data_IF_484662827349
#
_entry.id   IF_484662827349
#
_cell.length_a   1.000
_cell.length_b   1.000
_cell.length_c   1.000
_cell.angle_alpha   90.00
_cell.angle_beta   90.00
_cell.angle_gamma   90.00
#
_symmetry.space_group_name_H-M   'P 1'
#
loop_
_entity.id
_entity.type
_entity.pdbx_description
1 polymer ?
#
# COMPACT_ATOMS: atom_id res chain seq x y z
N UNK A 1 6.61 -2.06 -12.58
CA UNK A 1 5.42 -1.91 -11.22
C UNK A 1 5.38 -3.05 -10.80
N UNK A 2 5.58 -2.54 -9.08
CA UNK A 2 5.98 -3.51 -8.23
C UNK A 2 4.35 -3.25 -6.78
N UNK A 3 3.60 -4.30 -6.66
CA UNK A 3 2.56 -4.45 -5.46
C UNK A 3 2.94 -5.27 -4.63
N UNK A 4 2.68 -4.47 -3.20
CA UNK A 4 3.45 -5.06 -1.66
C UNK A 4 2.17 -4.92 -1.36
N UNK A 5 1.29 -6.39 -0.99
CA UNK A 5 0.20 -6.09 -0.06
C UNK A 5 0.87 -6.84 1.29
N UNK A 6 2.45 -6.84 1.51
CA UNK A 6 2.37 -7.25 2.71
C UNK A 6 3.17 -6.02 3.46
N UNK A 7 2.28 -5.52 4.17
CA UNK A 7 2.82 -4.34 4.88
C UNK A 7 3.05 -4.41 6.34
N UNK A 8 4.07 -3.92 7.06
CA UNK A 8 3.85 -3.73 8.54
C UNK A 8 2.59 -3.48 9.07
N UNK A 9 1.97 -4.18 10.19
CA UNK A 9 0.93 -3.35 11.11
C UNK A 9 1.52 -2.68 12.42
N UNK A 10 0.90 -1.38 12.31
CA UNK A 10 1.45 -0.62 13.59
C UNK A 10 0.48 -0.59 14.60
N UNK A 11 1.07 -0.94 15.62
CA UNK A 11 0.15 -2.03 16.95
C UNK A 11 -0.09 -0.48 17.82
N UNK A 12 -0.90 0.59 17.20
CA UNK A 12 -1.40 1.43 17.98
C UNK A 12 -2.93 1.24 18.06
N UNK A 13 -3.50 0.84 19.43
CA UNK A 13 -4.52 1.01 19.67
C UNK A 13 -5.87 1.66 18.91
N UNK A 14 -5.19 2.76 19.05
CA UNK A 14 -6.40 4.26 18.30
C UNK A 14 -6.11 4.06 16.57
N UNK A 15 -5.54 3.55 16.51
CA UNK A 15 -5.44 3.30 14.83
C UNK A 15 -5.65 2.18 14.02
N UNK A 16 -5.38 0.93 14.81
CA UNK A 16 -5.62 0.16 14.04
C UNK A 16 -5.97 -1.15 15.55
N UNK A 17 -7.43 -1.49 14.76
CA UNK A 17 -8.36 -3.00 15.89
C UNK A 17 -7.46 -4.36 14.75
N UNK A 18 -7.08 -5.21 15.86
CA UNK A 18 -6.73 -6.31 15.43
C UNK A 18 -7.51 -7.25 16.00
N UNK A 19 -8.57 -8.04 15.08
CA UNK A 19 -10.08 -8.52 15.89
C UNK A 19 -9.35 -10.08 16.61
N UNK A 20 -10.25 -10.31 17.23
CA UNK A 20 -10.33 -12.18 17.77
C UNK A 20 -11.13 -12.25 17.56
N UNK A 21 -10.83 -13.69 17.61
CA UNK A 21 -12.22 -14.84 16.88
C UNK A 21 -13.64 -14.62 17.26
N UNK A 22 -13.58 -13.95 18.58
CA UNK A 22 -14.92 -13.06 18.71
C UNK A 22 -15.61 -12.00 18.39
N UNK A 23 -14.24 -11.27 17.49
CA UNK A 23 -14.66 -9.66 16.60
C UNK A 23 -14.27 -8.76 17.51
N UNK A 24 -13.55 -8.95 19.42
CA UNK A 24 -12.93 -8.01 19.91
C UNK A 24 -11.91 -7.69 19.58
N UNK A 25 -11.38 -6.25 20.09
CA UNK A 25 -10.20 -5.83 19.21
C UNK A 25 -9.05 -5.76 20.90
N UNK A 26 -8.04 -6.74 19.92
CA UNK A 26 -6.99 -7.00 20.73
C UNK A 26 -5.50 -6.22 20.05
N UNK A 27 -4.52 -6.56 20.72
CA UNK A 27 -2.93 -5.86 20.45
C UNK A 27 -2.22 -6.95 19.78
N UNK A 28 -1.31 -6.91 19.14
CA UNK A 28 -0.40 -7.99 18.43
C UNK A 28 0.00 -8.88 19.48
N UNK A 29 0.02 -8.86 20.67
CA UNK A 29 0.84 -9.31 22.04
C UNK A 29 0.01 -10.25 22.43
N UNK A 30 -1.44 -9.77 22.32
CA UNK A 30 -2.36 -10.67 22.83
C UNK A 30 -3.02 -12.14 21.76
N UNK A 31 -2.74 -11.16 20.58
CA UNK A 31 -2.83 -12.32 19.90
C UNK A 31 -2.33 -13.70 19.82
N UNK A 32 -1.12 -13.51 20.34
CA UNK A 32 -0.06 -14.73 20.80
C UNK A 32 1.13 -15.43 19.73
N UNK A 33 2.19 -15.79 19.79
CA UNK A 33 3.03 -15.72 19.47
C UNK A 33 3.17 -16.29 17.39
N UNK A 34 1.97 -16.77 17.36
CA UNK A 34 1.74 -16.92 15.60
C UNK A 34 1.81 -15.18 15.28
N UNK A 35 1.13 -14.50 15.86
CA UNK A 35 0.70 -13.04 15.19
C UNK A 35 1.95 -11.84 15.43
N UNK A 36 2.67 -12.36 16.61
CA UNK A 36 4.02 -11.76 16.30
C UNK A 36 5.09 -12.11 15.51
N UNK A 37 4.88 -13.28 15.24
CA UNK A 37 6.59 -14.53 14.26
C UNK A 37 5.68 -13.38 12.77
N UNK A 38 3.99 -13.78 12.48
CA UNK A 38 3.80 -13.18 11.04
C UNK A 38 4.27 -11.54 11.20
N UNK A 39 3.80 -10.80 12.17
CA UNK A 39 4.63 -9.18 12.09
C UNK A 39 5.73 -9.48 12.01
N UNK A 40 7.05 -9.96 12.50
CA UNK A 40 8.16 -10.12 12.36
C UNK A 40 8.36 -10.05 10.78
N UNK A 41 8.02 -11.25 10.12
CA UNK A 41 7.92 -11.95 8.85
C UNK A 41 7.73 -10.49 8.01
N UNK A 42 6.60 -9.30 8.51
CA UNK A 42 5.91 -8.82 7.62
C UNK A 42 7.05 -7.25 8.04
N UNK A 43 7.58 -7.18 8.68
CA UNK A 43 8.30 -6.49 9.01
C UNK A 43 10.01 -6.77 8.12
N UNK A 44 10.66 -8.05 8.41
CA UNK A 44 11.67 -8.32 7.53
C UNK A 44 11.63 -8.38 6.17
N UNK A 45 10.12 -8.25 5.73
CA UNK A 45 9.68 -8.52 4.34
C UNK A 45 10.06 -6.71 3.27
N UNK A 46 9.48 -5.69 4.28
CA UNK A 46 9.59 -4.75 4.40
C UNK A 46 10.84 -3.91 3.95
N UNK A 47 11.74 -4.05 5.16
CA UNK A 47 13.04 -3.72 5.19
C UNK A 47 14.00 -4.38 3.68
N UNK A 48 13.80 -5.88 3.65
CA UNK A 48 14.51 -6.34 2.50
C UNK A 48 14.11 -6.03 1.17
N UNK A 49 12.58 -5.40 1.07
CA UNK A 49 11.94 -5.02 0.03
C UNK A 49 12.67 -3.23 -0.62
N UNK A 50 12.66 -2.53 0.93
CA UNK A 50 13.16 -1.46 0.46
C UNK A 50 14.62 -1.13 0.55
N UNK A 51 15.60 -2.23 0.75
CA UNK A 51 17.31 -2.70 0.66
C UNK A 51 16.72 -2.96 -1.44
N UNK A 52 16.40 -3.98 -1.88
CA UNK A 52 15.88 -4.45 -2.94
C UNK A 52 15.50 -3.36 -3.85
N UNK A 53 14.57 -2.34 -3.39
CA UNK A 53 14.33 -1.01 -4.36
C UNK A 53 15.21 -0.25 -4.35
N UNK A 54 16.69 -0.42 -3.00
CA UNK A 54 17.57 0.84 -3.36
C UNK A 54 18.61 0.56 -3.84
N UNK A 55 18.98 -0.79 -3.95
CA UNK A 55 19.97 -1.72 -5.34
C UNK A 55 19.45 -1.09 -6.79
N UNK A 56 18.40 -1.93 -6.62
CA UNK A 56 17.34 -1.47 -7.90
C UNK A 56 17.70 -0.23 -8.88
N UNK A 57 17.22 0.53 -8.09
CA UNK A 57 17.79 1.85 -8.70
C UNK A 57 19.38 2.51 -8.78
N UNK A 58 20.16 2.08 -7.53
CA UNK A 58 21.49 2.55 -8.11
C UNK A 58 22.25 1.27 -9.11
N UNK A 59 21.55 0.15 -9.85
CA UNK A 59 21.98 -0.36 -10.97
C UNK A 59 21.18 -0.48 -11.93
N UNK A 60 20.09 0.76 -11.85
CA UNK A 60 19.50 1.01 -12.96
C UNK A 60 18.81 2.69 -13.32
N UNK A 61 20.04 3.13 -13.17
CA UNK A 61 19.56 4.75 -13.16
C UNK A 61 18.63 5.50 -14.62
N UNK A 62 17.58 5.55 -14.39
CA UNK A 62 16.77 5.63 -15.39
C UNK A 62 15.04 5.22 -15.55
N UNK A 63 15.25 3.92 -14.63
CA UNK A 63 13.60 3.34 -14.67
C UNK A 63 13.01 3.94 -13.78
N UNK A 64 11.46 3.94 -13.87
CA UNK A 64 10.87 4.42 -12.86
C UNK A 64 10.38 3.50 -12.47
N UNK A 65 10.65 2.83 -10.69
CA UNK A 65 9.73 2.04 -9.83
C UNK A 65 8.83 2.47 -9.24
N UNK A 66 7.86 2.33 -9.38
CA UNK A 66 6.24 2.45 -8.79
C UNK A 66 6.52 1.36 -8.11
N UNK A 67 5.79 1.66 -6.81
CA UNK A 67 5.59 0.96 -5.70
C UNK A 67 4.09 1.17 -5.10
N UNK A 68 3.08 0.19 -5.15
CA UNK A 68 1.74 0.03 -4.65
C UNK A 68 1.51 -0.49 -3.34
N UNK A 69 1.08 -0.11 -1.89
CA UNK A 69 1.26 -0.66 -1.37
C UNK A 69 -0.20 0.11 -0.60
N UNK A 70 -0.71 -0.96 0.31
CA UNK A 70 -2.30 -0.72 1.05
C UNK A 70 -1.73 0.24 2.45
N UNK A 71 -2.05 1.31 2.74
CA UNK A 71 -2.21 1.93 4.11
C UNK A 71 -1.94 1.09 5.07
N UNK A 72 -1.07 1.71 6.06
CA UNK A 72 -0.86 0.34 6.89
C UNK A 72 -2.05 0.51 8.10
N UNK A 73 -2.72 1.63 7.79
CA UNK A 73 -4.22 1.66 8.55
C UNK A 73 -5.24 0.68 7.86
N UNK A 74 -4.91 0.59 7.28
CA UNK A 74 -5.91 -0.78 6.04
C UNK A 74 -5.27 -2.04 6.33
N UNK A 75 -4.05 -2.03 6.05
CA UNK A 75 -2.94 -3.91 6.59
C UNK A 75 -3.65 -4.85 7.56
N UNK A 76 -4.69 -4.22 8.28
CA UNK A 76 -5.67 -5.17 9.46
C UNK A 76 -6.56 -5.86 8.29
N UNK A 77 -7.23 -5.51 7.26
CA UNK A 77 -8.15 -5.95 6.71
C UNK A 77 -7.15 -6.36 6.03
N UNK A 78 -6.02 -6.74 5.55
CA UNK A 78 -5.56 -7.94 4.95
C UNK A 78 -5.24 -9.58 5.96
N UNK A 79 -4.95 -9.45 7.54
CA UNK A 79 -5.03 -10.44 8.54
C UNK A 79 -6.65 -10.84 8.85
N UNK A 80 -7.60 -10.45 7.79
CA UNK A 80 -8.68 -11.49 7.88
C UNK A 80 -8.27 -12.87 7.25
N UNK A 81 -7.77 -14.08 7.38
CA UNK A 81 -7.39 -15.26 7.47
C UNK A 81 -8.71 -16.15 7.92
N UNK A 82 -10.21 -15.21 7.63
CA UNK A 82 -11.68 -16.08 8.25
C UNK A 82 -11.68 -16.44 6.75
N UNK A 83 -12.57 -18.04 7.41
CA UNK A 83 -12.52 -18.62 6.06
C UNK A 83 -14.00 -18.67 6.03
N UNK A 84 -14.45 -17.39 6.42
CA UNK A 84 -15.58 -16.35 6.01
C UNK A 84 -15.96 -15.52 4.64
N UNK A 85 -16.50 -16.00 3.56
CA UNK A 85 -16.87 -15.59 2.42
C UNK A 85 -17.37 -14.25 2.68
N UNK A 86 -18.00 -13.89 3.80
CA UNK A 86 -18.83 -12.61 3.40
C UNK A 86 -17.00 -11.60 4.09
N UNK A 87 -16.18 -12.13 4.89
CA UNK A 87 -15.26 -10.97 5.50
C UNK A 87 -14.42 -10.64 3.62
N UNK A 88 -14.34 -11.75 3.10
CA UNK A 88 -13.62 -11.54 1.82
C UNK A 88 -13.92 -10.83 1.16
N UNK A 89 -15.61 -10.85 0.62
CA UNK A 89 -16.06 -9.88 -0.10
C UNK A 89 -15.96 -8.63 0.48
N UNK A 90 -16.22 -8.42 1.95
CA UNK A 90 -15.97 -7.03 2.61
C UNK A 90 -14.33 -6.55 2.29
N UNK A 91 -13.18 -7.56 2.28
CA UNK A 91 -12.10 -6.65 1.99
C UNK A 91 -11.94 -6.49 0.37
N UNK A 92 -12.12 -7.60 -0.46
CA UNK A 92 -11.88 -7.05 -1.80
C UNK A 92 -13.16 -6.20 -2.23
N UNK A 93 -14.30 -6.06 -1.81
CA UNK A 93 -14.92 -4.06 -2.02
C UNK A 93 -13.75 -3.18 -1.22
N UNK A 94 -13.78 -3.15 -0.09
CA UNK A 94 -12.42 -1.97 0.76
C UNK A 94 -11.23 -1.97 -0.05
N UNK A 95 -10.43 -3.22 -1.02
CA UNK A 95 -9.41 -3.19 -1.15
C UNK A 95 -9.65 -2.56 -2.47
N UNK A 96 -10.54 -2.49 -3.41
CA UNK A 96 -10.77 -2.16 -4.82
C UNK A 96 -10.90 -0.94 -5.04
N UNK A 97 -12.14 -0.26 -3.78
CA UNK A 97 -12.26 1.34 -3.23
C UNK A 97 -11.45 1.72 -3.17
N UNK A 98 -10.80 1.50 -2.55
CA UNK A 98 -9.62 2.11 -1.75
C UNK A 98 -8.62 2.53 -2.63
N UNK A 99 -8.34 1.64 -3.25
CA UNK A 99 -7.33 1.57 -5.26
C UNK A 99 -7.70 2.74 -5.66
N UNK A 100 -9.34 2.42 -6.15
CA UNK A 100 -9.66 3.78 -7.09
C UNK A 100 -9.77 4.82 -6.24
N UNK A 101 -9.66 5.31 -5.09
CA UNK A 101 -9.27 6.60 -4.47
C UNK A 101 -7.69 6.66 -4.48
N UNK A 102 -7.04 6.00 -4.28
CA UNK A 102 -5.66 6.12 -4.44
C UNK A 102 -5.18 6.47 -6.17
N UNK A 103 -5.95 5.39 -6.93
CA UNK A 103 -5.55 6.24 -8.75
C UNK A 103 -5.87 7.63 -8.87
N UNK A 104 -6.93 8.32 -8.56
CA UNK A 104 -7.81 9.15 -8.66
C UNK A 104 -7.01 10.38 -8.19
N UNK A 105 -6.60 10.34 -6.72
CA UNK A 105 -5.68 11.03 -5.82
C UNK A 105 -4.42 11.42 -6.69
N UNK A 106 -3.58 10.61 -7.24
CA UNK A 106 -2.14 10.62 -7.80
C UNK A 106 -2.24 10.14 -9.07
N UNK A 107 -3.66 10.37 -10.17
CA UNK A 107 -3.56 10.41 -11.43
C UNK A 107 -2.67 11.13 -12.47
N UNK A 108 -2.67 12.26 -11.62
CA UNK A 108 -1.70 12.97 -12.60
C UNK A 108 -0.34 12.85 -12.91
N UNK A 109 0.28 12.15 -11.73
CA UNK A 109 1.94 11.92 -11.61
C UNK A 109 1.72 9.97 -12.30
N UNK A 110 1.01 9.57 -11.85
CA UNK A 110 0.81 8.09 -12.69
C UNK A 110 0.81 8.63 -14.06
N UNK A 111 -0.24 9.38 -14.63
CA UNK A 111 -0.27 9.47 -16.02
C UNK A 111 1.06 10.14 -16.78
N UNK A 112 1.90 11.32 -15.98
CA UNK A 112 3.52 11.88 -16.18
C UNK A 112 4.38 10.72 -16.65
N UNK A 113 4.50 9.50 -15.24
CA UNK A 113 5.32 8.49 -15.02
C UNK A 113 5.04 7.29 -15.88
N UNK A 114 3.90 6.95 -16.48
CA UNK A 114 3.10 5.99 -17.44
C UNK A 114 3.72 6.45 -19.04
N UNK A 115 3.24 7.74 -19.47
CA UNK A 115 3.51 8.57 -20.45
C UNK A 115 4.86 8.87 -20.63
N UNK A 116 6.15 8.88 -19.96
CA UNK A 116 7.27 8.50 -20.55
C UNK A 116 7.94 7.47 -20.76
N UNK A 117 7.11 6.36 -20.72
CA UNK A 117 6.91 4.95 -21.24
C UNK A 117 6.24 4.61 -22.57
N UNK A 118 5.70 5.62 -22.98
CA UNK A 118 4.71 5.16 -24.21
C UNK A 118 3.30 4.67 -23.43
N UNK A 119 2.96 4.50 -22.25
CA UNK A 119 1.63 4.46 -22.14
C UNK A 119 0.39 5.25 -21.74
N UNK A 120 -0.50 5.11 -21.99
CA UNK A 120 -1.63 5.97 -22.02
C UNK A 120 -2.23 5.41 -20.93
N UNK A 121 -3.00 6.08 -19.90
CA UNK A 121 -3.37 5.56 -18.57
C UNK A 121 -5.18 6.63 -18.59
N UNK A 122 -6.20 5.78 -18.27
CA UNK A 122 -7.10 6.54 -17.74
C UNK A 122 -7.95 6.29 -16.62
N UNK A 123 -9.21 6.90 -16.39
CA UNK A 123 -9.51 6.40 -15.27
C UNK A 123 -11.39 6.51 -15.60
N UNK A 124 -11.37 6.12 -16.96
CA UNK A 124 -13.04 6.02 -17.15
C UNK A 124 -13.39 4.67 -16.81
N UNK A 125 -12.70 3.27 -16.36
CA UNK A 125 -13.15 1.88 -15.86
C UNK A 125 -13.29 2.18 -14.96
N UNK A 126 -12.93 3.11 -14.06
CA UNK A 126 -13.02 3.31 -12.11
C UNK A 126 -14.64 3.13 -11.70
N UNK A 127 -14.90 2.21 -11.56
CA UNK A 127 -16.13 2.41 -10.58
C UNK A 127 -16.20 2.57 -9.15
N UNK A 128 -15.88 3.30 -8.45
CA UNK A 128 -16.10 3.79 -7.30
C UNK A 128 -17.05 3.20 -6.90
N UNK A 129 -17.33 2.40 -6.03
CA UNK A 129 -19.20 2.51 -5.19
C UNK A 129 -19.16 3.63 -4.28
N UNK A 130 -19.76 4.34 -4.36
CA UNK A 130 -20.34 5.77 -3.34
C UNK A 130 -20.83 5.14 -2.05
N UNK A 131 -21.62 3.85 -2.12
CA UNK A 131 -21.90 3.48 -0.65
C UNK A 131 -20.67 3.18 0.43
N UNK A 132 -19.21 3.16 -0.29
CA UNK A 132 -18.26 3.18 1.25
C UNK A 132 -17.70 4.46 1.62
N UNK A 133 -18.42 5.38 0.28
CA UNK A 133 -17.96 6.99 0.55
C UNK A 133 -18.44 7.09 2.10
N UNK A 134 -19.56 7.36 2.81
CA UNK A 134 -19.99 7.22 3.71
C UNK A 134 -20.02 6.85 5.04
N UNK A 135 -19.28 5.40 4.68
CA UNK A 135 -19.13 4.31 6.33
C UNK A 135 -17.52 4.75 6.28
N UNK A 136 -16.86 5.77 5.06
CA UNK A 136 -15.50 5.89 5.50
C UNK A 136 -14.94 7.57 5.78
N UNK A 137 -15.43 7.81 6.60
CA UNK A 137 -15.13 9.32 7.34
C UNK A 137 -14.88 8.71 8.54
N UNK A 138 -13.51 9.01 9.17
CA UNK A 138 -13.11 10.36 9.57
C UNK A 138 -11.55 10.37 8.76
N UNK A 139 -10.95 11.53 8.70
CA UNK A 139 -9.47 12.62 8.77
C UNK A 139 -8.68 11.88 8.58
N UNK A 140 -8.73 12.37 6.91
CA UNK A 140 -6.94 12.75 6.29
C UNK A 140 -6.20 11.66 7.18
N UNK A 141 -5.77 10.52 6.08
CA UNK A 141 -4.77 9.45 6.63
C UNK A 141 -4.52 8.94 5.71
N UNK A 142 -3.28 9.29 4.76
CA UNK A 142 -2.52 8.67 3.38
C UNK A 142 -3.08 7.26 3.66
N UNK A 143 -3.79 7.15 2.20
CA UNK A 143 -4.60 5.79 2.37
C UNK A 143 -3.99 4.49 1.94
N UNK A 144 -3.02 5.07 1.01
CA UNK A 144 -2.00 4.35 0.41
C UNK A 144 -0.55 5.00 0.38
N UNK A 145 0.45 4.16 -0.04
CA UNK A 145 2.01 4.67 0.04
C UNK A 145 2.60 4.77 -1.28
N UNK A 146 2.40 5.65 -2.08
CA UNK A 146 3.03 5.91 -3.24
C UNK A 146 4.33 6.53 -3.55
N UNK A 147 5.32 5.80 -3.48
CA UNK A 147 6.58 6.25 -3.57
C UNK A 147 6.98 6.12 -4.65
N UNK A 148 6.85 7.65 -5.36
CA UNK A 148 7.98 7.68 -7.30
C UNK A 148 9.17 8.10 -6.49
N UNK A 149 10.30 6.94 -6.62
CA UNK A 149 11.58 7.96 -6.39
C UNK A 149 12.23 8.19 -7.90
N UNK A 150 12.37 9.48 -7.90
CA UNK A 150 13.14 9.81 -9.19
C UNK A 150 14.27 9.15 -9.11
N UNK A 151 14.94 9.25 -10.13
CA UNK A 151 16.79 9.35 -9.78
C UNK A 151 16.88 10.64 -10.56
N UNK A 152 17.24 11.82 -9.72
CA UNK A 152 18.51 12.77 -10.34
C UNK A 152 19.74 12.43 -11.47
N UNK A 153 19.83 11.91 -12.27
CA UNK A 153 20.61 12.23 -12.87
C UNK A 153 21.56 13.77 -13.15
N UNK A 154 22.11 13.93 -12.10
CA UNK A 154 23.17 15.09 -12.00
C UNK A 154 24.20 14.80 -13.09
N UNK A 155 23.91 15.74 -14.35
CA UNK A 155 24.57 15.77 -15.23
C UNK A 155 24.75 17.21 -15.60
N UNK A 156 25.87 18.17 -15.06
CA UNK A 156 26.56 19.35 -15.21
C UNK A 156 27.69 19.61 -14.62
N UNK A 157 28.86 19.76 -14.54
CA UNK A 157 30.12 20.49 -15.57
C UNK A 157 31.34 20.24 -15.53
N UNK A 158 32.48 20.16 -16.31
CA UNK A 158 32.70 20.61 -17.60
C UNK A 158 33.95 21.36 -17.31
N UNK A 159 35.32 21.00 -17.36
CA UNK A 159 36.87 21.83 -17.63
C UNK A 159 37.02 22.80 -16.95
N UNK A 160 38.04 22.76 -16.39
CA UNK A 160 39.66 22.85 -17.06
C UNK A 160 40.74 22.71 -15.84
#
# INVERSE_FOLDING_TARGET
MMINPIVPIYNDRSMVCIPTIDGECCSLTERGVIAVAEQTFRINSRVKLELGALLFRADHPGTDLLMIEPSPAESSLFLYGSMNFAERIHSLNYGYNSSVYYFIENYDMLRECFARHGMEVSLERLTADRFLQQAAAPAARRRFGLTRQKSTASHSRGGR
#
